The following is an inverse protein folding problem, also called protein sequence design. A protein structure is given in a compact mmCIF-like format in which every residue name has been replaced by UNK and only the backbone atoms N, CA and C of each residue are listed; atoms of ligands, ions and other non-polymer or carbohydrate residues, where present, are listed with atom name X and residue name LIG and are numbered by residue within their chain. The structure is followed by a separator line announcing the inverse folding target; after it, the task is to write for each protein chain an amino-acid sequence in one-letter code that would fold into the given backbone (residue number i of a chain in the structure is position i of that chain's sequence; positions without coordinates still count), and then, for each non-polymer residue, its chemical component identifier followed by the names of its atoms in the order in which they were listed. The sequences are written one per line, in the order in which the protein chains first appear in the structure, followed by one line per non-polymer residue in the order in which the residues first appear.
data_IF_388955669278
#
_entry.id   IF_388955669278
#
_cell.length_a   1.000
_cell.length_b   1.000
_cell.length_c   1.000
_cell.angle_alpha   90.00
_cell.angle_beta   90.00
_cell.angle_gamma   90.00
#
_symmetry.space_group_name_H-M   'P 1'
#
loop_
_entity.id
_entity.type
_entity.pdbx_description
1 polymer ?
#
# COMPACT_ATOMS: atom_id res chain seq x y z
N UNK A 1 -22.75 -12.45 10.14
CA UNK A 1 -21.24 -12.25 9.89
C UNK A 1 -21.38 -10.28 9.48
N UNK A 2 -20.12 -9.84 10.17
CA UNK A 2 -19.93 -8.63 9.61
C UNK A 2 -18.40 -8.60 9.94
N UNK A 3 -18.08 -7.44 9.31
CA UNK A 3 -16.51 -7.25 9.04
C UNK A 3 -16.62 -5.39 9.24
N UNK A 4 -15.56 -5.10 10.02
CA UNK A 4 -15.96 -3.19 10.11
C UNK A 4 -15.11 -3.02 8.21
N UNK A 5 -14.08 -3.36 7.85
CA UNK A 5 -13.60 -3.13 6.45
C UNK A 5 -13.70 -4.40 6.22
N UNK A 6 -12.78 -4.24 4.53
CA UNK A 6 -12.95 -4.68 3.59
C UNK A 6 -10.94 -4.19 2.72
N UNK A 7 -10.37 -4.97 2.26
CA UNK A 7 -9.32 -4.65 2.12
C UNK A 7 -8.85 -5.59 0.80
N UNK A 8 -8.93 -4.96 -0.71
CA UNK A 8 -8.48 -5.50 -1.60
C UNK A 8 -6.93 -5.58 -2.17
N UNK A 9 -6.50 -6.40 -2.33
CA UNK A 9 -5.05 -6.17 -2.11
C UNK A 9 -4.71 -7.52 -4.13
N UNK A 10 -3.60 -7.55 -4.37
CA UNK A 10 -2.87 -8.50 -5.36
C UNK A 10 -2.08 -9.51 -4.69
N UNK A 11 -2.35 -9.74 -3.28
CA UNK A 11 -1.74 -10.48 -2.22
C UNK A 11 -1.51 -12.20 -3.72
N UNK A 12 -0.43 -12.92 -3.44
CA UNK A 12 -0.23 -14.35 -4.11
C UNK A 12 -0.05 -13.92 -5.93
N UNK A 13 0.33 -12.68 -6.02
CA UNK A 13 0.68 -12.21 -7.20
C UNK A 13 2.23 -12.30 -7.15
N UNK A 14 2.95 -13.52 -7.19
CA UNK A 14 4.10 -14.13 -7.34
C UNK A 14 5.06 -14.35 -7.99
N UNK A 15 6.12 -14.23 -8.36
CA UNK A 15 7.28 -13.54 -8.08
C UNK A 15 6.97 -11.68 -7.68
N UNK A 16 6.34 -11.11 -6.78
CA UNK A 16 6.50 -9.51 -6.48
C UNK A 16 7.60 -9.03 -6.98
N UNK A 17 7.15 -7.82 -6.78
CA UNK A 17 7.44 -6.53 -7.60
C UNK A 17 7.77 -5.35 -6.55
N UNK A 18 9.17 -4.73 -6.38
CA UNK A 18 8.79 -3.11 -6.00
C UNK A 18 8.45 -2.32 -6.64
N UNK A 19 8.30 -2.34 -7.78
CA UNK A 19 7.95 -1.32 -8.88
C UNK A 19 6.84 -2.58 -9.84
N UNK A 20 5.18 -2.28 -9.64
CA UNK A 20 4.32 -3.23 -10.64
C UNK A 20 4.35 -2.61 -11.95
N UNK A 21 4.00 -3.45 -13.15
CA UNK A 21 3.18 -2.52 -13.69
C UNK A 21 2.11 -2.12 -14.25
N UNK A 22 1.76 -0.98 -14.86
CA UNK A 22 0.30 -0.35 -14.95
C UNK A 22 -0.59 -1.33 -14.41
N UNK A 23 -0.78 -2.22 -15.30
CA UNK A 23 -1.80 -2.89 -15.92
C UNK A 23 -2.33 -3.44 -14.47
N UNK A 24 -1.39 -4.28 -13.52
CA UNK A 24 -1.75 -4.77 -12.47
C UNK A 24 -2.94 -3.54 -11.60
N UNK A 25 -2.42 -2.63 -11.10
CA UNK A 25 -3.66 -1.84 -10.67
C UNK A 25 -4.71 -1.20 -11.26
N UNK A 26 -4.28 -1.52 -12.39
CA UNK A 26 -5.53 -0.67 -13.54
C UNK A 26 -6.73 -2.20 -13.50
N UNK A 27 -6.02 -3.00 -13.31
CA UNK A 27 -6.77 -4.12 -13.87
C UNK A 27 -7.66 -3.94 -11.74
N UNK A 28 -7.14 -3.74 -11.10
CA UNK A 28 -7.76 -4.16 -9.83
C UNK A 28 -8.70 -2.83 -10.12
N UNK A 29 -8.58 -1.58 -10.41
CA UNK A 29 -9.31 -0.82 -10.79
C UNK A 29 -11.06 -0.81 -11.32
N UNK A 30 -10.75 -1.60 -12.30
CA UNK A 30 -11.47 -2.07 -13.10
C UNK A 30 -12.20 -3.31 -12.50
N UNK A 31 -12.02 -3.72 -11.48
CA UNK A 31 -12.72 -4.71 -10.68
C UNK A 31 -13.56 -4.27 -9.49
N UNK A 32 -12.40 -3.43 -9.15
CA UNK A 32 -13.12 -2.75 -7.67
C UNK A 32 -14.46 -1.30 -8.50
N UNK A 33 -14.25 -1.40 -9.28
CA UNK A 33 -15.57 -0.62 -10.20
C UNK A 33 -16.65 -1.02 -10.30
N UNK A 34 -16.73 -2.60 -10.70
CA UNK A 34 -17.63 -3.47 -10.97
C UNK A 34 -18.30 -3.60 -9.46
N UNK A 35 -17.21 -4.09 -8.86
CA UNK A 35 -17.84 -4.39 -6.99
C UNK A 35 -18.42 -3.12 -6.45
N UNK A 36 -18.27 -1.91 -6.81
CA UNK A 36 -18.58 -0.82 -5.80
C UNK A 36 -19.83 -0.41 -5.54
N UNK A 37 -20.80 -1.25 -6.30
CA UNK A 37 -22.62 -1.33 -5.58
C UNK A 37 -22.53 -2.24 -4.44
N UNK A 38 -21.75 -2.98 -4.54
CA UNK A 38 -21.63 -3.91 -3.62
C UNK A 38 -21.00 -4.25 -2.01
N UNK A 39 -20.23 -2.87 -2.08
CA UNK A 39 -19.41 -2.63 -1.12
C UNK A 39 -20.12 -1.47 -0.36
N UNK A 40 -20.22 -2.12 0.99
CA UNK A 40 -21.28 -1.34 1.81
C UNK A 40 -20.48 -0.65 3.41
N UNK A 41 -19.68 -1.56 2.95
CA UNK A 41 -18.51 -1.41 4.30
C UNK A 41 -17.39 0.11 3.56
N UNK A 42 -16.77 0.44 4.79
CA UNK A 42 -15.40 1.18 4.33
C UNK A 42 -13.89 0.11 3.66
N UNK A 43 -13.91 0.17 2.58
CA UNK A 43 -12.76 -0.45 1.74
C UNK A 43 -11.38 0.43 1.66
N UNK A 44 -10.60 -0.95 1.77
CA UNK A 44 -8.68 -0.15 1.25
C UNK A 44 -8.19 -1.10 0.18
N UNK A 45 -7.37 -0.59 -0.31
CA UNK A 45 -6.21 -0.99 -1.08
C UNK A 45 -5.16 -1.04 -0.75
N UNK A 46 -4.35 -2.31 -1.32
CA UNK A 46 -2.80 -2.64 -1.17
C UNK A 46 -2.13 -3.08 -2.34
N UNK A 47 -1.82 -2.91 -2.99
CA UNK A 47 -1.12 -3.38 -4.45
C UNK A 47 0.50 -3.32 -3.59
N UNK A 48 1.08 -5.11 -3.57
CA UNK A 48 1.95 -5.32 -2.29
C UNK A 48 3.70 -4.56 -3.11
N UNK A 49 3.88 -4.09 -2.08
CA UNK A 49 4.88 -3.27 -2.36
C UNK A 49 5.81 -2.07 -3.21
N UNK A 50 4.50 -1.64 -3.75
CA UNK A 50 4.71 -1.11 -4.75
C UNK A 50 3.47 0.46 -3.89
N UNK A 51 4.11 1.44 -3.23
CA UNK A 51 3.16 2.18 -2.61
C UNK A 51 2.80 3.48 -3.45
N UNK A 52 3.62 3.42 -4.52
CA UNK A 52 3.32 4.84 -5.20
C UNK A 52 1.55 4.39 -6.27
N UNK A 53 1.71 2.70 -6.62
CA UNK A 53 0.50 2.03 -7.42
C UNK A 53 -0.99 1.97 -6.04
N UNK A 54 -0.20 2.18 -5.11
CA UNK A 54 -1.14 1.65 -3.79
C UNK A 54 -2.11 3.03 -3.77
N UNK A 55 -1.30 4.17 -4.04
CA UNK A 55 -1.58 5.35 -3.55
C UNK A 55 -3.13 5.85 -5.07
N UNK A 56 -2.17 5.23 -6.20
CA UNK A 56 -2.62 6.23 -6.96
C UNK A 56 -4.25 5.03 -7.63
N UNK A 57 -3.97 4.03 -7.07
CA UNK A 57 -5.45 3.23 -6.63
C UNK A 57 -6.50 3.48 -6.53
N UNK A 58 -5.68 3.62 -5.15
CA UNK A 58 -6.70 4.09 -3.70
C UNK A 58 -7.25 5.52 -4.38
N UNK A 59 -6.72 6.40 -4.48
CA UNK A 59 -7.22 7.26 -5.47
C UNK A 59 -8.44 7.50 -6.25
N UNK A 60 -7.86 6.57 -7.43
CA UNK A 60 -9.10 6.42 -8.57
C UNK A 60 -9.90 5.82 -8.15
N UNK A 61 -10.27 4.72 -7.09
CA UNK A 61 -11.07 4.03 -6.72
C UNK A 61 -12.04 4.55 -5.59
N UNK A 62 -12.06 5.51 -5.02
CA UNK A 62 -12.32 5.99 -3.81
C UNK A 62 -12.37 5.81 -2.55
N UNK A 63 -10.86 4.49 -2.59
CA UNK A 63 -10.60 3.70 -1.19
C UNK A 63 -10.58 4.83 -0.19
N UNK A 64 -11.27 4.48 1.00
CA UNK A 64 -10.94 4.77 2.14
C UNK A 64 -9.57 4.78 3.06
N UNK A 65 -8.36 3.63 3.02
CA UNK A 65 -7.13 3.83 3.14
C UNK A 65 -6.47 2.58 2.08
N UNK A 66 -5.47 2.94 2.80
CA UNK A 66 -4.02 1.58 2.11
C UNK A 66 -3.58 1.28 3.25
N UNK A 67 -2.75 -0.04 2.78
CA UNK A 67 -1.89 -0.28 3.75
C UNK A 67 -0.59 -0.98 2.85
N UNK A 68 0.70 -0.41 2.92
CA UNK A 68 1.72 -0.64 2.53
C UNK A 68 3.02 -0.06 3.61
N UNK A 69 4.47 -0.42 2.95
CA UNK A 69 5.34 -0.08 3.31
C UNK A 69 5.97 1.31 2.67
N UNK A 70 5.38 1.87 3.21
CA UNK A 70 6.09 3.54 3.06
C UNK A 70 7.41 3.90 3.56
N UNK A 71 8.10 3.06 3.94
CA UNK A 71 9.04 3.65 4.73
C UNK A 71 10.11 2.62 4.92
N UNK A 72 11.30 2.85 5.68
CA UNK A 72 12.50 2.14 5.95
C UNK A 72 13.42 1.56 4.67
N UNK A 73 14.63 1.01 5.24
CA UNK A 73 15.33 0.35 3.86
C UNK A 73 15.56 -0.85 4.29
N UNK A 74 15.00 -2.20 3.41
CA UNK A 74 15.22 -3.37 3.52
C UNK A 74 15.73 -4.43 2.73
N UNK A 75 16.74 -5.44 3.50
CA UNK A 75 17.14 -6.17 2.69
C UNK A 75 16.00 -7.67 2.71
N UNK A 76 16.04 -8.21 1.06
CA UNK A 76 15.16 -9.53 1.25
C UNK A 76 15.52 -10.55 0.06
N UNK A 77 14.71 -11.56 -0.13
CA UNK A 77 14.84 -12.53 -1.48
C UNK A 77 14.62 -11.39 -2.79
N UNK A 78 14.04 -10.43 -2.73
CA UNK A 78 13.67 -9.45 -3.87
C UNK A 78 14.75 -8.60 -4.25
N UNK A 79 15.81 -8.07 -3.59
CA UNK A 79 16.54 -7.12 -3.51
C UNK A 79 16.20 -6.39 -2.29
N UNK A 80 16.86 -5.09 -2.48
CA UNK A 80 16.96 -3.92 -1.83
C UNK A 80 15.50 -3.10 -1.84
N UNK A 81 15.14 -3.10 -0.61
CA UNK A 81 13.58 -2.58 -0.32
C UNK A 81 14.33 -0.53 -0.41
N UNK A 82 14.02 0.01 -1.11
CA UNK A 82 14.54 1.09 -0.80
C UNK A 82 13.15 2.72 -0.87
N UNK A 83 12.38 2.73 0.56
CA UNK A 83 11.50 3.48 -0.14
C UNK A 83 11.24 4.77 0.57
N UNK A 84 10.21 5.74 -0.37
CA UNK A 84 10.75 7.22 -0.25
C UNK A 84 9.09 7.57 0.60
N UNK A 85 8.94 7.49 1.82
CA UNK A 85 7.76 8.29 2.47
C UNK A 85 7.25 9.24 2.23
N UNK A 86 7.90 10.14 1.95
CA UNK A 86 7.85 12.19 1.66
C UNK A 86 7.68 11.88 0.13
N UNK A 87 7.74 11.06 -1.02
CA UNK A 87 7.29 11.19 -2.17
C UNK A 87 5.88 10.93 -2.59
N UNK A 88 5.44 9.62 -1.96
CA UNK A 88 4.46 8.86 -1.18
C UNK A 88 3.87 10.08 -0.69
N UNK A 89 4.14 10.40 0.26
CA UNK A 89 2.95 11.31 0.94
C UNK A 89 2.25 13.18 -0.05
N UNK A 90 3.34 13.40 -0.90
CA UNK A 90 3.44 14.25 -1.98
C UNK A 90 2.66 13.99 -2.82
N UNK A 91 2.77 12.81 -3.37
CA UNK A 91 1.99 12.27 -4.46
C UNK A 91 0.46 12.12 -4.03
N UNK A 92 0.28 11.36 -2.79
CA UNK A 92 -1.25 11.50 -1.88
C UNK A 92 -1.93 12.71 -2.58
N UNK A 93 -1.15 13.57 -2.03
CA UNK A 93 -1.75 15.26 -1.93
C UNK A 93 -1.66 16.11 -2.89
N UNK A 94 -0.72 15.69 -3.91
CA UNK A 94 -1.16 15.87 -5.77
C UNK A 94 -2.17 15.57 -6.23
N UNK A 95 -2.76 14.01 -5.85
CA UNK A 95 -4.04 13.44 -6.34
C UNK A 95 -5.38 14.15 -5.98
N UNK A 96 -5.09 14.71 -4.57
CA UNK A 96 -6.64 15.00 -3.92
C UNK A 96 -6.34 13.90 -3.04
N UNK A 97 -5.70 13.09 -2.20
CA UNK A 97 -5.81 11.74 -1.90
C UNK A 97 -5.84 12.28 -0.04
N UNK A 98 -5.97 13.17 0.12
CA UNK A 98 -6.01 13.83 1.84
C UNK A 98 -6.67 13.20 2.58
N UNK A 99 -8.24 12.56 2.29
CA UNK A 99 -8.97 11.56 3.11
C UNK A 99 -8.13 10.16 3.26
N UNK A 100 -7.38 9.63 2.44
CA UNK A 100 -7.15 8.47 2.16
C UNK A 100 -6.26 8.24 3.56
N UNK A 101 -6.71 7.17 4.47
CA UNK A 101 -5.86 6.76 5.78
C UNK A 101 -4.48 5.86 4.99
N UNK A 102 -3.02 6.64 5.66
CA UNK A 102 -2.20 5.64 5.17
C UNK A 102 -1.71 4.83 6.37
N UNK A 103 -1.60 3.55 6.44
CA UNK A 103 -1.31 1.97 7.17
C UNK A 103 -0.08 1.98 7.08
N UNK A 104 0.86 1.97 8.18
CA UNK A 104 2.11 1.87 7.78
C UNK A 104 2.40 0.28 8.27
N UNK A 105 2.66 -0.44 7.11
CA UNK A 105 3.65 -1.79 7.74
C UNK A 105 5.29 -1.79 8.01
N UNK A 106 5.56 -1.70 9.00
CA UNK A 106 6.97 -0.67 9.53
C UNK A 106 7.38 -2.15 9.53
N UNK A 107 6.76 -3.39 9.69
CA UNK A 107 7.96 -4.68 9.69
C UNK A 107 7.32 -5.86 8.20
N UNK A 108 7.76 -5.74 6.81
CA UNK A 108 7.56 -6.44 6.33
C UNK A 108 7.78 -8.07 6.59
N UNK A 109 6.58 -8.81 5.88
CA UNK A 109 7.37 -10.21 5.81
C UNK A 109 8.15 -10.25 4.89
N UNK A 110 9.32 -11.39 5.10
CA UNK A 110 10.34 -12.10 4.39
C UNK A 110 11.09 -10.76 4.20
N UNK A 111 11.54 -9.87 5.01
CA UNK A 111 12.70 -8.35 4.59
C UNK A 111 13.47 -8.30 6.27
N UNK A 112 14.32 -8.14 6.00
CA UNK A 112 14.40 -7.33 7.69
C UNK A 112 15.28 -5.92 7.57
N UNK A 113 14.99 -5.18 8.29
CA UNK A 113 15.72 -3.78 8.34
C UNK A 113 17.40 -4.06 8.23
N UNK A 114 17.95 -3.37 7.63
CA UNK A 114 19.09 -2.84 6.82
C UNK A 114 19.70 -1.96 8.03
N UNK A 115 19.26 -1.46 8.59
CA UNK A 115 19.56 -1.06 10.18
C UNK A 115 19.18 -1.62 11.44
N UNK A 116 19.71 -0.86 12.55
CA UNK A 116 19.51 -1.76 13.84
C UNK A 116 18.86 -0.72 14.51
N UNK A 117 17.99 0.24 14.23
CA UNK A 117 16.70 0.79 14.92
C UNK A 117 16.02 -0.01 15.55
N UNK A 118 15.68 0.67 16.90
CA UNK A 118 14.44 -0.23 17.86
C UNK A 118 13.19 0.51 16.81
N UNK A 119 12.46 -0.70 16.80
CA UNK A 119 11.11 -0.63 16.16
C UNK A 119 9.97 -0.06 16.57
N UNK A 120 9.79 0.72 18.21
CA UNK A 120 9.16 1.06 18.89
C UNK A 120 9.73 2.84 18.60
N UNK A 121 10.74 2.64 18.26
CA UNK A 121 11.39 4.24 17.81
C UNK A 121 11.31 4.40 16.70
N UNK A 122 11.20 3.36 15.22
CA UNK A 122 10.67 3.45 13.97
C UNK A 122 8.99 3.75 13.78
N UNK A 123 8.21 3.51 14.96
CA UNK A 123 6.74 3.28 14.38
C UNK A 123 6.63 5.17 15.29
N UNK A 124 7.14 5.77 16.37
CA UNK A 124 6.73 6.78 16.41
C UNK A 124 7.57 8.25 15.57
N UNK A 125 8.26 8.02 14.64
CA UNK A 125 9.09 8.84 13.78
C UNK A 125 8.29 8.88 12.14
N UNK A 126 7.64 7.37 11.79
CA UNK A 126 6.95 7.28 11.08
C UNK A 126 4.75 8.02 10.94
#
# INVERSE_FOLDING_TARGET
GGVDAVMFSNEYSTPYLLQVEPITHVTMARIIGELRSEIQVPYGVNVLWDPKATVELAVAVDASFVREIFSGVYASDFGLWNTYSGEVARLRQRLGGDKIKLFYNIVPEAAAYLGSRDIAAIARST
#
